data_IF_914014408410
#
_entry.id   IF_914014408410
#
_cell.length_a   1.000
_cell.length_b   1.000
_cell.length_c   1.000
_cell.angle_alpha   90.00
_cell.angle_beta   90.00
_cell.angle_gamma   90.00
#
_symmetry.space_group_name_H-M   'P 1'
#
loop_
_entity.id
_entity.type
_entity.pdbx_description
1 polymer ?
#
# COMPACT_ATOMS: atom_id res chain seq x y z
N UNK A 1 18.62 -2.53 -2.54
CA UNK A 1 18.69 -1.85 -1.77
C UNK A 1 18.70 -1.81 0.03
N UNK A 2 19.26 -1.41 0.88
CA UNK A 2 19.55 -1.77 2.13
C UNK A 2 18.75 -0.64 2.60
N UNK A 3 17.47 -0.80 3.84
CA UNK A 3 17.21 0.16 4.80
C UNK A 3 18.05 1.08 5.53
N UNK A 4 17.56 2.24 5.44
CA UNK A 4 18.28 3.19 6.56
C UNK A 4 18.17 3.14 8.20
N UNK A 5 18.60 3.13 8.91
CA UNK A 5 18.05 3.07 10.55
C UNK A 5 16.55 3.68 10.80
N UNK A 6 16.01 4.55 9.88
CA UNK A 6 14.94 4.92 10.33
C UNK A 6 13.86 4.09 9.59
N UNK A 7 13.99 3.66 8.74
CA UNK A 7 13.14 2.88 7.95
C UNK A 7 13.13 1.63 8.81
N UNK A 8 14.29 0.92 9.45
CA UNK A 8 14.39 -0.69 9.98
C UNK A 8 14.22 -0.22 11.53
N UNK A 9 13.82 1.24 12.24
CA UNK A 9 13.32 1.42 13.53
C UNK A 9 11.66 1.48 13.51
N UNK A 10 11.44 1.58 12.15
CA UNK A 10 10.27 2.25 11.57
C UNK A 10 9.05 0.72 11.60
N UNK A 11 9.68 0.11 10.90
CA UNK A 11 9.10 -1.17 10.03
C UNK A 11 9.63 -2.37 10.78
N UNK A 12 10.43 -2.20 11.51
CA UNK A 12 11.00 -3.27 11.76
C UNK A 12 11.39 -4.50 11.23
N UNK A 13 10.71 -5.52 11.05
CA UNK A 13 10.76 -6.72 10.10
C UNK A 13 11.04 -6.57 8.69
N UNK A 14 10.10 -5.47 8.61
CA UNK A 14 9.42 -5.72 7.01
C UNK A 14 10.56 -4.18 6.19
N UNK A 15 11.33 -3.79 6.99
CA UNK A 15 12.24 -3.17 6.94
C UNK A 15 12.72 -2.71 5.20
N UNK A 16 13.24 -4.26 4.99
CA UNK A 16 13.67 -4.81 3.51
C UNK A 16 12.38 -4.51 2.40
N UNK A 17 11.66 -5.30 2.90
CA UNK A 17 10.61 -5.03 2.09
C UNK A 17 9.70 -3.94 1.63
N UNK A 18 9.41 -2.94 2.57
CA UNK A 18 9.38 -1.43 2.42
C UNK A 18 10.10 -0.88 1.72
N UNK A 19 11.27 -0.76 2.06
CA UNK A 19 12.60 0.00 1.37
C UNK A 19 12.24 -0.24 -0.38
N UNK A 20 12.26 -1.95 -0.67
CA UNK A 20 12.16 -2.39 -2.18
C UNK A 20 10.92 -1.97 -2.51
N UNK A 21 9.33 -2.07 -2.05
CA UNK A 21 8.61 -1.49 -2.66
C UNK A 21 8.77 -0.06 -2.61
N UNK A 22 9.21 0.98 -1.70
CA UNK A 22 9.65 2.18 -2.16
C UNK A 22 10.07 2.28 -3.22
N UNK A 23 11.13 1.57 -3.91
CA UNK A 23 11.39 1.89 -4.88
C UNK A 23 10.89 1.76 -6.36
N UNK A 24 10.11 0.09 -5.90
CA UNK A 24 9.45 -0.14 -7.00
C UNK A 24 8.49 1.10 -7.69
N UNK A 25 7.44 1.39 -6.28
CA UNK A 25 6.45 2.76 -6.32
C UNK A 25 6.95 4.22 -6.84
N UNK A 26 8.53 4.19 -6.54
CA UNK A 26 8.78 5.52 -6.77
C UNK A 26 8.05 6.41 -5.57
N UNK A 27 7.97 6.29 -4.47
CA UNK A 27 7.08 6.80 -3.49
C UNK A 27 7.47 5.95 -2.13
N UNK A 28 7.56 7.19 -0.95
CA UNK A 28 7.35 6.63 0.42
C UNK A 28 6.50 6.20 0.48
N UNK A 29 6.25 5.11 1.94
CA UNK A 29 5.03 4.35 2.31
C UNK A 29 5.02 5.55 3.41
N UNK A 30 3.41 5.16 3.13
CA UNK A 30 2.20 6.55 4.23
C UNK A 30 2.21 5.44 5.62
N UNK A 31 1.51 6.58 6.77
CA UNK A 31 1.23 5.89 7.81
C UNK A 31 0.33 4.67 7.64
N UNK A 32 0.89 3.44 8.22
CA UNK A 32 0.67 1.84 8.11
C UNK A 32 -0.80 1.98 8.65
N UNK A 33 -1.36 3.04 9.63
CA UNK A 33 -2.33 2.52 10.36
C UNK A 33 -3.11 4.17 10.85
N UNK A 34 -4.37 4.20 10.76
CA UNK A 34 -4.82 5.29 11.62
C UNK A 34 -4.99 5.05 12.68
N UNK A 35 -4.33 5.67 13.84
CA UNK A 35 -4.67 5.75 15.05
C UNK A 35 -6.20 6.66 15.94
N UNK A 36 -7.10 5.59 16.55
CA UNK A 36 -8.44 6.05 16.80
C UNK A 36 -8.19 5.54 18.15
N UNK A 37 -8.07 6.69 18.98
CA UNK A 37 -8.13 6.53 20.77
C UNK A 37 -9.21 5.68 21.01
N UNK A 38 -10.06 5.22 20.93
CA UNK A 38 -11.39 4.62 20.92
C UNK A 38 -11.07 3.08 20.48
N UNK A 39 -10.90 2.62 19.22
CA UNK A 39 -11.11 1.82 18.51
C UNK A 39 -9.65 0.80 18.37
N UNK A 40 -8.54 1.02 18.78
CA UNK A 40 -7.07 0.39 18.60
C UNK A 40 -6.80 1.05 16.73
N UNK A 41 -5.68 0.38 16.25
CA UNK A 41 -5.15 0.77 15.00
C UNK A 41 -5.99 0.16 13.94
N UNK A 42 -6.61 1.16 12.80
CA UNK A 42 -6.65 0.47 11.58
C UNK A 42 -6.08 0.20 10.51
N UNK A 43 -6.27 -0.44 9.56
CA UNK A 43 -5.10 0.28 8.15
C UNK A 43 -5.40 1.32 7.66
N UNK A 44 -4.58 2.23 7.08
CA UNK A 44 -5.28 3.84 6.87
C UNK A 44 -5.27 3.03 5.30
N UNK A 45 -6.56 3.69 4.57
CA UNK A 45 -6.74 3.13 3.00
C UNK A 45 -5.71 3.52 2.14
N UNK A 46 -4.57 5.40 2.49
CA UNK A 46 -3.63 5.64 1.82
C UNK A 46 -2.27 4.36 1.50
N UNK A 47 -2.25 3.69 2.77
CA UNK A 47 -1.24 2.99 2.96
C UNK A 47 -1.63 1.44 1.95
N UNK A 48 -2.61 0.84 2.33
CA UNK A 48 -3.41 -0.11 1.35
C UNK A 48 -3.39 -0.16 0.20
N UNK A 49 -3.80 1.03 -0.46
CA UNK A 49 -3.47 1.85 -1.97
C UNK A 49 -1.88 1.85 -2.22
N UNK A 50 -0.96 2.06 -1.71
CA UNK A 50 0.63 2.59 -1.86
C UNK A 50 0.96 0.93 -1.79
N UNK A 51 0.31 -0.55 -1.16
CA UNK A 51 0.73 -1.19 -1.12
C UNK A 51 0.06 -2.36 -2.11
N UNK A 52 -0.93 -1.85 -2.67
CA UNK A 52 -1.07 -2.48 -4.14
C UNK A 52 -0.32 -1.78 -5.54
N UNK A 53 0.31 -0.91 -5.47
CA UNK A 53 0.94 -0.25 -6.58
C UNK A 53 -0.09 0.93 -6.90
N UNK A 54 -1.16 0.82 -6.56
CA UNK A 54 -2.03 1.61 -7.16
C UNK A 54 -1.49 3.21 -7.64
N UNK A 55 -2.09 4.12 -8.32
CA UNK A 55 -1.78 5.89 -8.42
C UNK A 55 -2.20 6.18 -7.14
N UNK A 56 -1.52 7.51 -6.67
CA UNK A 56 -2.14 8.24 -5.27
C UNK A 56 -3.51 8.73 -6.04
N UNK A 57 -4.39 8.58 -4.88
CA UNK A 57 -5.32 8.60 -4.37
C UNK A 57 -6.56 8.19 -5.38
N UNK A 58 -6.01 7.21 -5.79
CA UNK A 58 -7.31 6.06 -6.76
C UNK A 58 -8.04 5.86 -6.09
N UNK A 59 -7.89 5.29 -4.86
CA UNK A 59 -9.00 4.86 -3.74
C UNK A 59 -9.28 5.38 -2.66
N UNK A 60 -8.11 5.95 -2.36
CA UNK A 60 -7.96 6.29 -0.84
C UNK A 60 -8.72 8.36 -0.91
N UNK A 61 -8.50 8.60 -2.36
CA UNK A 61 -9.02 10.46 -2.01
C UNK A 61 -10.56 10.06 -2.43
N UNK A 62 -11.11 9.05 -2.43
CA UNK A 62 -12.98 8.93 -2.86
C UNK A 62 -13.29 9.75 -1.83
N UNK A 63 -14.18 10.76 -2.56
CA UNK A 63 -15.15 11.70 -1.31
C UNK A 63 -16.49 10.39 -1.01
N UNK A 64 -16.71 9.87 -2.08
CA UNK A 64 -18.22 8.54 -2.07
C UNK A 64 -17.95 7.44 -1.79
N UNK A 65 -16.83 7.56 -1.43
CA UNK A 65 -16.56 6.08 -0.25
C UNK A 65 -15.90 6.37 0.94
N UNK A 66 -16.96 5.34 2.33
CA UNK A 66 -16.10 5.32 3.81
C UNK A 66 -15.50 5.02 3.43
N UNK A 67 -14.69 4.37 4.66
CA UNK A 67 -12.78 4.20 4.96
C UNK A 67 -12.81 2.36 4.70
N UNK A 68 -14.09 1.69 5.40
CA UNK A 68 -14.33 1.13 5.18
C UNK A 68 -14.96 0.04 3.82
N UNK A 69 -15.63 1.26 2.90
CA UNK A 69 -15.84 0.55 1.57
C UNK A 69 -14.55 1.29 0.92
N UNK A 70 -13.82 2.05 0.42
CA UNK A 70 -12.42 2.07 0.17
C UNK A 70 -11.46 0.42 0.82
N UNK A 71 -11.41 0.31 1.96
CA UNK A 71 -10.42 -0.90 2.14
C UNK A 71 -11.32 -2.29 1.61
N UNK A 72 -12.39 -2.36 1.55
CA UNK A 72 -13.17 -3.62 0.65
C UNK A 72 -12.92 -3.22 -0.62
N UNK A 73 -12.94 -2.15 -1.55
CA UNK A 73 -12.37 -2.12 -2.71
C UNK A 73 -11.01 -2.22 -2.83
N UNK A 74 -10.38 -2.12 -2.48
CA UNK A 74 -8.56 -2.40 -2.28
C UNK A 74 -8.66 -3.50 -2.04
N UNK A 75 -8.99 -4.25 -1.13
CA UNK A 75 -8.45 -5.53 -0.41
C UNK A 75 -9.40 -6.73 -1.61
N UNK A 76 -10.83 -6.42 -2.24
CA UNK A 76 -11.22 -7.00 -3.66
C UNK A 76 -10.10 -6.66 -4.81
N UNK A 77 -9.48 -5.76 -4.90
CA UNK A 77 -8.85 -5.10 -6.35
C UNK A 77 -7.55 -5.94 -6.41
N UNK A 78 -6.73 -6.11 -7.65
CA UNK A 78 -5.61 -6.64 -8.15
C UNK A 78 -3.87 -5.54 -7.92
N UNK A 79 -3.65 -6.50 -8.03
CA UNK A 79 -1.92 -5.87 -7.66
C UNK A 79 -1.65 -5.19 -9.48
N UNK A 80 -1.81 -4.31 -10.05
CA UNK A 80 -1.23 -4.00 -11.67
C UNK A 80 -0.33 -4.73 -11.72
N UNK A 81 0.76 -4.63 -10.94
CA UNK A 81 2.49 -5.03 -11.56
C UNK A 81 2.10 -6.58 -11.90
N UNK A 82 1.29 -7.33 -10.87
CA UNK A 82 1.23 -8.64 -11.08
C UNK A 82 0.16 -9.03 -12.08
N UNK A 83 -0.55 -8.18 -12.10
CA UNK A 83 -1.81 -8.61 -13.44
C UNK A 83 -0.85 -8.32 -14.82
N UNK A 84 -0.18 -7.38 -14.68
CA UNK A 84 0.36 -6.59 -16.27
C UNK A 84 1.55 -8.29 -16.63
N UNK A 85 2.05 -8.54 -15.45
CA UNK A 85 3.41 -9.94 -15.75
C UNK A 85 2.40 -10.55 -16.32
N UNK A 86 1.31 -11.53 -15.12
CA UNK A 86 0.63 -12.27 -15.85
C UNK A 86 -0.13 -12.28 -17.44
N UNK A 87 -0.11 -11.42 -18.11
CA UNK A 87 -1.37 -10.81 -18.68
C UNK A 87 0.13 -10.99 -20.06
N UNK A 88 1.35 -10.52 -19.90
CA UNK A 88 2.55 -10.51 -21.04
C UNK A 88 2.67 -12.09 -21.00
N UNK A 89 2.43 -12.85 -19.99
CA UNK A 89 2.99 -14.47 -20.37
C UNK A 89 1.64 -15.11 -20.74
N UNK A 90 0.35 -14.69 -20.70
CA UNK A 90 -0.14 -15.46 -21.70
C UNK A 90 -0.23 -14.76 -23.07
N UNK A 91 -0.06 -13.48 -23.61
CA UNK A 91 -0.08 -13.62 -24.84
C UNK A 91 1.21 -13.71 -25.03
N UNK A 92 2.24 -14.55 -25.02
CA UNK A 92 3.54 -14.75 -25.36
C UNK A 92 3.86 -16.53 -25.42
#
# INVERSE_FOLDING_TARGET
MVPDRRTVQRWGRYADAITRWEHITGRPAPAPALLNDAEGPRPAPAFVEWLMGLPIGWVADSDDLTQNQQLTALGNGVLPLQAVSALSLLAA
#
